data_IF_798088933990
#
_entry.id   IF_798088933990
#
_cell.length_a   1.000
_cell.length_b   1.000
_cell.length_c   1.000
_cell.angle_alpha   90.00
_cell.angle_beta   90.00
_cell.angle_gamma   90.00
#
_symmetry.space_group_name_H-M   'P 1'
#
loop_
_entity.id
_entity.type
_entity.pdbx_description
1 polymer ?
#
# COMPACT_ATOMS: atom_id res chain seq x y z
N UNK A 1 8.77 9.12 -0.89
CA UNK A 1 7.33 8.48 -1.05
C UNK A 1 8.49 6.98 -1.91
N UNK A 2 8.06 6.18 -1.85
CA UNK A 2 8.45 4.60 -2.03
C UNK A 2 7.63 4.01 -2.81
N UNK A 3 7.68 3.02 -4.15
CA UNK A 3 7.11 2.36 -4.50
C UNK A 3 7.26 0.99 -4.02
N UNK A 4 6.30 0.05 -3.84
CA UNK A 4 5.71 -0.90 -2.78
C UNK A 4 5.02 -2.00 -3.54
N UNK A 5 5.47 -2.88 -4.10
CA UNK A 5 4.68 -4.35 -4.61
C UNK A 5 3.99 -5.07 -3.45
N UNK A 6 2.45 -5.22 -3.74
CA UNK A 6 1.48 -6.61 -2.92
C UNK A 6 1.98 -7.44 -2.57
N UNK A 7 3.87 -8.39 -3.49
CA UNK A 7 4.10 -9.35 -2.87
C UNK A 7 4.88 -9.01 -1.33
N UNK A 8 5.65 -8.41 -1.47
CA UNK A 8 6.60 -7.68 -0.22
C UNK A 8 5.83 -7.69 0.76
N UNK A 9 6.74 -8.59 1.88
CA UNK A 9 7.06 -8.81 3.38
C UNK A 9 6.55 -7.60 4.11
N UNK A 10 7.37 -6.72 4.15
CA UNK A 10 8.24 -5.52 4.94
C UNK A 10 7.11 -4.56 5.43
N UNK A 11 5.74 -4.46 4.67
CA UNK A 11 4.63 -3.37 4.82
C UNK A 11 4.67 -3.01 6.03
N UNK A 12 4.85 -3.76 7.31
CA UNK A 12 4.54 -3.10 8.63
C UNK A 12 5.43 -2.37 9.42
N UNK A 13 7.03 -2.63 9.02
CA UNK A 13 8.26 -2.45 9.33
C UNK A 13 8.35 -0.88 9.03
N UNK A 14 7.89 -0.63 7.74
CA UNK A 14 8.25 0.08 6.60
C UNK A 14 7.16 1.11 6.75
N UNK A 15 5.70 0.91 7.58
CA UNK A 15 4.53 1.76 7.44
C UNK A 15 5.15 2.72 8.93
N UNK A 16 5.58 2.06 9.79
CA UNK A 16 6.15 2.12 11.16
C UNK A 16 7.23 3.78 10.84
N UNK A 17 8.35 2.87 9.88
CA UNK A 17 9.77 3.47 9.86
C UNK A 17 9.71 4.73 9.00
N UNK A 18 8.83 4.50 7.67
CA UNK A 18 8.59 5.96 6.95
C UNK A 18 7.54 6.85 7.00
N UNK A 19 6.16 6.19 7.83
CA UNK A 19 4.92 6.52 7.88
C UNK A 19 4.27 5.79 6.63
N UNK A 20 2.78 5.74 6.80
CA UNK A 20 2.06 4.88 6.11
C UNK A 20 1.94 5.45 4.76
N UNK A 21 1.66 6.97 5.19
CA UNK A 21 1.27 7.98 3.84
C UNK A 21 2.86 8.24 2.73
N UNK A 22 3.60 8.04 3.18
CA UNK A 22 4.75 8.15 1.64
C UNK A 22 5.03 6.37 1.38
N UNK A 23 4.17 5.65 1.54
CA UNK A 23 3.93 4.04 0.93
C UNK A 23 2.85 4.40 -0.46
N UNK A 24 3.54 4.22 -1.96
CA UNK A 24 2.57 3.83 -2.82
C UNK A 24 2.59 2.63 -3.53
N UNK A 25 1.85 1.95 -3.74
CA UNK A 25 1.35 1.06 -4.13
C UNK A 25 0.52 0.94 -5.64
N UNK A 26 0.46 -0.16 -6.05
CA UNK A 26 -0.96 -0.59 -7.26
C UNK A 26 -1.38 -2.04 -7.77
N UNK A 27 -2.00 -2.18 -8.45
CA UNK A 27 -2.75 -3.42 -8.75
C UNK A 27 -1.76 -3.77 -10.26
N UNK A 28 -1.07 -3.16 -10.36
CA UNK A 28 -0.30 -2.93 -12.39
C UNK A 28 -1.33 -3.51 -12.95
N UNK A 29 -2.58 -3.51 -13.16
CA UNK A 29 -3.26 -3.52 -14.25
C UNK A 29 -3.44 -2.91 -15.25
N UNK A 30 -3.32 -3.54 -16.63
CA UNK A 30 -3.82 -4.63 -16.71
C UNK A 30 -3.01 -5.75 -16.80
N UNK A 31 -1.43 -5.41 -16.56
CA UNK A 31 -0.03 -6.38 -16.43
C UNK A 31 -0.61 -7.64 -16.40
N UNK A 32 0.37 -8.62 -17.50
CA UNK A 32 0.11 -10.13 -17.05
C UNK A 32 0.73 -10.79 -15.19
N UNK A 33 1.73 -9.62 -15.27
CA UNK A 33 2.64 -9.81 -13.98
C UNK A 33 1.64 -9.23 -12.88
N UNK A 34 1.10 -8.37 -12.97
CA UNK A 34 -0.22 -7.42 -11.97
C UNK A 34 -0.78 -8.56 -11.20
N UNK A 35 -1.15 -7.83 -9.96
CA UNK A 35 -1.69 -8.89 -8.96
C UNK A 35 -3.51 -8.28 -8.92
N UNK A 36 -4.43 -7.62 -10.04
CA UNK A 36 -5.57 -7.52 -10.30
C UNK A 36 -6.39 -8.56 -10.38
N UNK A 37 -7.57 -9.39 -9.69
CA UNK A 37 -8.33 -8.21 -8.77
C UNK A 37 -7.93 -8.23 -7.25
N UNK A 38 -7.11 -9.32 -7.24
CA UNK A 38 -6.13 -9.73 -5.69
C UNK A 38 -5.69 -8.35 -4.78
N UNK A 39 -4.63 -7.66 -5.81
CA UNK A 39 -3.36 -6.69 -4.98
C UNK A 39 -4.19 -5.78 -3.64
N UNK A 40 -5.44 -5.51 -3.81
CA UNK A 40 -5.94 -4.91 -2.64
C UNK A 40 -6.33 -5.57 -1.31
N UNK A 41 -6.45 -6.53 -1.81
CA UNK A 41 -6.71 -8.32 -0.58
C UNK A 41 -5.06 -8.27 0.24
N UNK A 42 -4.34 -8.73 -0.80
CA UNK A 42 -2.90 -9.23 -0.57
C UNK A 42 -2.29 -8.12 0.20
N UNK A 43 -2.69 -7.26 0.07
CA UNK A 43 -2.04 -5.80 1.25
C UNK A 43 -2.99 -5.76 1.95
N UNK A 44 -4.11 -6.06 2.35
CA UNK A 44 -5.15 -5.80 3.58
C UNK A 44 -4.35 -7.04 4.71
N UNK A 45 -4.78 -8.09 4.31
CA UNK A 45 -3.79 -9.23 4.80
C UNK A 45 -2.57 -9.28 5.32
N UNK A 46 -1.40 -8.77 4.45
CA UNK A 46 -0.62 -8.47 5.37
C UNK A 46 -0.13 -7.15 6.07
N UNK A 47 -1.29 -6.28 6.17
CA UNK A 47 -1.61 -5.27 7.06
C UNK A 47 -2.41 -5.83 8.27
N UNK A 48 -2.66 -7.17 8.68
CA UNK A 48 -3.52 -7.81 9.57
C UNK A 48 -2.91 -6.98 11.32
N UNK A 49 -3.64 -6.70 12.22
CA UNK A 49 -3.08 -6.32 13.10
C UNK A 49 -2.76 -4.81 13.49
N UNK A 50 -2.52 -4.04 11.93
CA UNK A 50 -2.24 -2.56 12.22
C UNK A 50 -3.49 -2.45 12.34
N UNK A 51 -3.08 -0.47 12.70
CA UNK A 51 -4.73 0.27 13.10
C UNK A 51 -5.34 0.12 12.02
N UNK A 52 -6.56 0.85 11.94
CA UNK A 52 -7.32 1.34 11.16
C UNK A 52 -6.42 2.86 9.92
N UNK A 53 -6.16 3.70 11.21
CA UNK A 53 -5.71 4.51 10.41
C UNK A 53 -4.00 3.97 9.69
N UNK A 54 -3.15 3.54 10.24
CA UNK A 54 -2.05 2.95 9.64
C UNK A 54 -2.50 2.40 7.89
N UNK A 55 -3.40 1.06 7.98
CA UNK A 55 -4.18 0.58 6.86
C UNK A 55 -4.47 1.73 5.90
N UNK A 56 -5.71 2.88 6.54
CA UNK A 56 -6.18 4.27 5.33
C UNK A 56 -4.70 4.51 4.54
N UNK A 57 -3.54 4.91 5.87
CA UNK A 57 -2.24 5.79 5.24
C UNK A 57 -1.77 4.58 4.38
N UNK A 58 -1.56 3.32 4.30
CA UNK A 58 -0.80 2.77 3.01
C UNK A 58 -2.14 2.72 2.14
N UNK A 59 -3.43 2.32 2.32
CA UNK A 59 -4.45 2.01 1.25
C UNK A 59 -4.29 3.34 0.05
N UNK A 60 -4.51 4.56 0.88
CA UNK A 60 -4.92 5.77 0.13
C UNK A 60 -3.71 6.81 0.22
N UNK A 61 -3.39 7.17 1.80
CA UNK A 61 -2.43 8.41 2.02
C UNK A 61 -1.37 8.51 1.23
N UNK A 62 -0.70 8.06 0.65
CA UNK A 62 0.40 7.81 -0.43
C UNK A 62 0.13 8.52 -1.15
N UNK A 63 -1.39 8.31 -2.14
CA UNK A 63 -1.36 8.66 -3.26
C UNK A 63 -2.25 10.00 -3.09
N UNK A 64 -3.04 10.65 -1.99
CA UNK A 64 -3.42 11.19 -1.96
C UNK A 64 -2.41 12.32 -2.03
N UNK A 65 -1.45 12.62 -1.18
CA UNK A 65 -0.42 13.21 -0.39
C UNK A 65 0.42 13.40 -1.36
N UNK A 66 0.94 12.18 -2.60
CA UNK A 66 1.51 12.46 -3.40
C UNK A 66 1.13 13.64 -5.25
N UNK A 67 0.04 13.15 -5.06
CA UNK A 67 -0.74 13.20 -6.24
C UNK A 67 -1.57 14.69 -6.70
N UNK A 68 -1.71 14.52 -4.80
CA UNK A 68 -2.90 15.70 -4.74
C UNK A 68 -4.39 15.64 -4.88
N UNK A 69 -4.42 14.67 -4.64
CA UNK A 69 -6.39 13.45 -4.84
C UNK A 69 -7.11 14.35 -3.79
N UNK A 70 -8.32 14.97 -3.85
CA UNK A 70 -9.46 15.54 -3.46
C UNK A 70 -10.38 14.51 -3.32
#
# INVERSE_FOLDING_TARGET
WISFEPVEGSIKVLADYIGPHKILWATDYPHPDGFFPGAPKMLLDRMEGLSPQTKHGVMAGGAIGFYGLN
#
